data_IF_987046843493
#
_entry.id   IF_987046843493
#
_cell.length_a   1.000
_cell.length_b   1.000
_cell.length_c   1.000
_cell.angle_alpha   90.00
_cell.angle_beta   90.00
_cell.angle_gamma   90.00
#
_symmetry.space_group_name_H-M   'P 1'
#
loop_
_entity.id
_entity.type
_entity.pdbx_description
1 polymer ?
#
# COMPACT_ATOMS: atom_id res chain seq x y z
N UNK A 1 19.34 -1.20 -0.11
CA UNK A 1 19.82 -0.91 1.20
C UNK A 1 18.57 0.35 1.95
N UNK A 2 18.19 1.07 0.98
CA UNK A 2 17.16 2.25 1.53
C UNK A 2 15.66 1.43 1.89
N UNK A 3 14.84 0.43 0.47
CA UNK A 3 14.11 -0.45 1.31
C UNK A 3 13.76 -1.09 2.89
N UNK A 4 15.08 -1.59 3.09
CA UNK A 4 15.28 -2.11 4.34
C UNK A 4 15.21 -1.10 5.73
N UNK A 5 15.58 0.09 5.57
CA UNK A 5 15.39 1.03 6.43
C UNK A 5 13.46 1.00 6.55
N UNK A 6 13.05 1.20 5.10
CA UNK A 6 11.26 1.56 5.62
C UNK A 6 10.72 0.46 5.65
N UNK A 7 11.34 -1.12 5.60
CA UNK A 7 10.92 -2.14 6.15
C UNK A 7 10.92 -2.06 7.55
N UNK A 8 12.13 -1.66 8.24
CA UNK A 8 12.25 -1.89 9.39
C UNK A 8 11.64 -0.95 10.32
N UNK A 9 11.22 0.26 9.75
CA UNK A 9 10.19 1.14 10.64
C UNK A 9 8.94 1.24 10.40
N UNK A 10 8.39 0.61 9.10
CA UNK A 10 7.12 -0.13 9.26
C UNK A 10 6.86 -1.50 9.67
N UNK A 11 7.64 -1.86 10.10
CA UNK A 11 7.30 -3.47 11.70
C UNK A 11 7.65 -2.04 12.73
N UNK A 12 7.91 -1.71 13.25
CA UNK A 12 7.94 -1.24 14.08
C UNK A 12 6.66 -0.35 14.50
N UNK A 13 6.45 0.17 13.54
CA UNK A 13 4.78 1.02 13.72
C UNK A 13 3.54 -0.26 13.76
N UNK A 14 3.70 -1.01 12.99
CA UNK A 14 2.80 -1.12 12.45
C UNK A 14 2.35 -2.58 14.20
N UNK A 15 3.76 -3.15 14.28
CA UNK A 15 3.85 -3.57 15.65
C UNK A 15 3.20 -3.05 17.11
N UNK A 16 3.55 -1.69 17.10
CA UNK A 16 3.34 -0.90 17.95
C UNK A 16 1.17 -0.69 17.88
N UNK A 17 1.08 -0.76 16.21
CA UNK A 17 -0.40 0.05 15.94
C UNK A 17 -1.16 -1.61 16.16
N UNK A 18 -1.03 -2.56 16.31
CA UNK A 18 -1.55 -3.58 17.00
C UNK A 18 -1.96 -4.63 18.50
N UNK A 19 -0.56 -3.72 18.68
CA UNK A 19 -0.44 -3.72 20.52
C UNK A 19 -1.59 -2.83 20.97
N UNK A 20 -1.62 -1.67 20.42
CA UNK A 20 -2.27 -0.88 20.99
C UNK A 20 -4.11 -1.15 20.81
N UNK A 21 -4.49 -1.85 19.54
CA UNK A 21 -5.23 -2.17 19.33
C UNK A 21 -6.31 -3.65 19.88
N UNK A 22 -5.28 -4.00 20.29
CA UNK A 22 -5.36 -5.31 21.23
C UNK A 22 -5.62 -4.56 22.54
N UNK A 23 -4.54 -3.67 22.95
CA UNK A 23 -5.22 -3.35 24.61
C UNK A 23 -6.42 -2.26 24.51
N UNK A 24 -7.32 -1.94 23.36
CA UNK A 24 -8.26 -1.28 23.29
C UNK A 24 -9.49 -2.69 23.06
N UNK A 25 -8.92 -3.80 23.03
CA UNK A 25 -10.08 -5.04 22.70
C UNK A 25 -10.63 -4.71 20.81
N UNK A 26 -10.17 -4.10 20.46
CA UNK A 26 -10.66 -3.80 18.57
C UNK A 26 -10.85 -4.96 18.32
N UNK A 27 -12.07 -5.76 17.37
CA UNK A 27 -12.52 -6.39 16.77
C UNK A 27 -11.68 -6.41 15.39
N UNK A 28 -10.70 -6.93 15.02
CA UNK A 28 -9.70 -6.92 13.90
C UNK A 28 -10.36 -7.53 12.85
N UNK A 29 -10.79 -8.35 13.06
CA UNK A 29 -12.49 -8.73 11.92
C UNK A 29 -13.25 -7.75 11.58
N UNK A 30 -13.32 -6.68 11.92
CA UNK A 30 -13.94 -5.44 11.64
C UNK A 30 -13.46 -4.57 11.14
N UNK A 31 -11.97 -4.38 10.47
CA UNK A 31 -10.68 -3.52 10.59
C UNK A 31 -10.59 -3.45 9.46
N UNK A 32 -9.67 -2.67 8.85
CA UNK A 32 -8.87 -2.46 7.58
C UNK A 32 -7.93 -1.74 7.83
N UNK A 33 -7.16 -2.11 7.15
CA UNK A 33 -5.40 -1.97 7.53
C UNK A 33 -5.31 -0.86 6.13
N UNK A 34 -4.67 0.68 6.49
CA UNK A 34 -4.44 1.59 4.98
C UNK A 34 -2.55 1.41 5.18
N UNK A 35 -1.77 0.96 5.15
CA UNK A 35 -0.34 1.26 5.15
C UNK A 35 0.22 1.74 3.69
N UNK A 36 1.50 2.41 3.65
CA UNK A 36 2.19 2.45 3.14
C UNK A 36 2.92 1.38 2.35
N UNK A 37 2.94 1.20 0.82
CA UNK A 37 4.21 0.55 0.32
C UNK A 37 5.84 0.67 1.03
N UNK A 38 6.22 -0.91 1.05
CA UNK A 38 7.48 -0.58 1.64
C UNK A 38 8.58 -0.42 -0.01
N UNK A 39 8.62 1.22 0.19
CA UNK A 39 9.12 2.02 -0.87
C UNK A 39 10.87 2.49 -0.34
N UNK A 40 11.81 2.73 -1.41
CA UNK A 40 12.87 3.91 -0.95
C UNK A 40 12.40 4.97 -0.46
N UNK A 41 12.67 6.14 0.01
CA UNK A 41 12.97 7.42 0.32
C UNK A 41 12.86 8.17 -1.10
N UNK A 42 12.25 8.93 -1.01
CA UNK A 42 11.95 9.64 -2.30
C UNK A 42 13.15 10.25 -3.43
N UNK A 43 14.46 10.50 -2.22
CA UNK A 43 15.65 10.98 -2.84
C UNK A 43 16.46 9.57 -3.17
N UNK A 44 15.90 8.67 -2.99
CA UNK A 44 16.64 7.39 -3.65
C UNK A 44 16.48 6.77 -4.72
N UNK A 45 17.04 5.97 -5.51
CA UNK A 45 16.80 5.73 -6.78
C UNK A 45 15.51 4.84 -6.59
N UNK A 46 14.96 4.69 -7.35
CA UNK A 46 14.01 3.53 -7.84
C UNK A 46 14.11 2.19 -7.72
N UNK A 47 13.35 1.62 -7.60
CA UNK A 47 13.77 -0.16 -7.41
C UNK A 47 12.37 -0.93 -8.25
N UNK A 48 12.83 -2.06 -8.70
CA UNK A 48 11.70 -2.76 -9.29
C UNK A 48 10.12 -3.48 -8.34
N UNK A 49 9.19 -3.36 -8.66
CA UNK A 49 8.28 -3.89 -8.30
C UNK A 49 8.01 -5.15 -7.38
N UNK A 50 8.75 -5.81 -7.67
CA UNK A 50 9.10 -6.92 -7.64
C UNK A 50 9.93 -7.49 -6.18
N UNK A 51 10.96 -6.25 -5.60
CA UNK A 51 11.60 -5.71 -4.79
C UNK A 51 10.04 -5.08 -3.85
N UNK A 52 9.50 -4.16 -4.18
CA UNK A 52 8.72 -3.55 -3.41
C UNK A 52 7.73 -4.66 -2.94
N UNK A 53 7.32 -5.76 -3.58
CA UNK A 53 6.42 -6.66 -2.96
C UNK A 53 7.16 -7.28 -2.45
N UNK A 54 8.05 -8.10 -2.56
CA UNK A 54 8.98 -9.11 -1.53
C UNK A 54 9.28 -7.82 0.06
N UNK A 55 9.59 -7.23 0.15
CA UNK A 55 9.41 -6.01 1.32
C UNK A 55 8.15 -5.91 2.11
N UNK A 56 7.53 -5.15 1.32
CA UNK A 56 6.26 -4.79 1.70
C UNK A 56 5.10 -6.33 2.04
N UNK A 57 4.90 -7.51 1.46
CA UNK A 57 4.66 -8.14 2.21
C UNK A 57 5.07 -9.11 3.05
N UNK A 58 6.76 -9.13 3.19
CA UNK A 58 7.40 -9.39 4.06
C UNK A 58 7.06 -9.07 5.71
N UNK A 59 7.00 -7.28 5.57
CA UNK A 59 7.01 -6.63 6.68
C UNK A 59 5.44 -7.04 7.38
N UNK A 60 4.24 -7.12 6.39
CA UNK A 60 3.17 -7.27 6.26
C UNK A 60 2.84 -8.81 7.21
N UNK A 61 3.70 -9.65 7.23
CA UNK A 61 3.56 -10.97 7.44
C UNK A 61 4.36 -11.15 8.69
N UNK A 62 5.21 -10.18 9.09
CA UNK A 62 5.45 -9.92 10.78
C UNK A 62 4.26 -9.26 11.68
N UNK A 63 3.70 -8.44 11.28
CA UNK A 63 3.21 -7.58 11.82
C UNK A 63 1.74 -7.25 12.23
N UNK A 64 0.75 -8.25 10.90
CA UNK A 64 -0.60 -8.18 10.58
C UNK A 64 -0.93 -9.09 11.21
N UNK A 65 -2.00 -9.43 11.88
CA UNK A 65 -2.64 -10.48 12.45
C UNK A 65 -3.47 -11.09 11.27
N UNK A 66 -3.78 -12.74 10.85
CA UNK A 66 -4.38 -13.20 9.77
C UNK A 66 -5.89 -12.41 9.71
N UNK A 67 -6.03 -11.93 11.36
CA UNK A 67 -7.78 -11.69 11.07
C UNK A 67 -8.29 -10.75 10.61
N UNK A 68 -7.42 -9.40 10.16
CA UNK A 68 -7.75 -8.48 9.61
C UNK A 68 -8.12 -8.90 7.84
N UNK A 69 -8.92 -8.86 7.76
CA UNK A 69 -9.77 -9.83 5.95
C UNK A 69 -8.57 -8.94 4.99
N UNK A 70 -8.40 -7.39 5.26
CA UNK A 70 -7.68 -6.92 3.84
C UNK A 70 -7.10 -5.56 4.04
N UNK A 71 -6.11 -5.32 3.52
CA UNK A 71 -5.13 -4.06 3.45
C UNK A 71 -5.64 -3.34 1.77
N UNK A 72 -5.61 -2.06 2.39
CA UNK A 72 -5.97 -1.28 1.29
C UNK A 72 -4.92 -0.05 1.43
N UNK A 73 -3.66 -0.19 0.59
CA UNK A 73 -2.86 0.69 0.20
C UNK A 73 -3.19 1.56 -0.18
N UNK A 74 -2.44 3.13 0.47
CA UNK A 74 -2.43 4.08 0.05
C UNK A 74 -1.58 4.66 -1.43
N UNK A 75 -1.24 5.20 -2.51
CA UNK A 75 -0.61 5.37 -3.34
C UNK A 75 0.83 6.24 -3.20
N UNK A 76 0.52 7.16 -1.91
CA UNK A 76 1.35 8.03 -1.64
C UNK A 76 1.50 9.14 -2.68
N UNK A 77 3.50 9.17 -3.25
CA UNK A 77 3.54 9.87 -4.07
C UNK A 77 3.98 8.94 -5.79
N UNK A 78 3.77 8.26 -5.59
CA UNK A 78 3.87 6.74 -6.88
C UNK A 78 2.72 7.34 -7.90
N UNK A 79 3.66 7.49 -9.05
CA UNK A 79 2.37 7.36 -10.40
C UNK A 79 0.94 6.49 -10.58
N UNK A 80 0.67 7.09 -11.43
CA UNK A 80 -0.75 5.77 -11.69
C UNK A 80 -0.77 4.17 -11.84
N UNK A 81 1.00 4.46 -12.82
CA UNK A 81 1.45 2.83 -13.31
C UNK A 81 1.88 2.51 -12.43
N UNK A 82 3.14 3.46 -11.54
CA UNK A 82 3.67 2.84 -10.68
C UNK A 82 2.85 2.06 -9.56
N UNK A 83 2.17 2.64 -8.56
CA UNK A 83 0.86 2.38 -7.65
C UNK A 83 0.16 0.91 -8.16
N UNK A 84 -0.13 0.87 -9.17
CA UNK A 84 -0.07 -0.57 -9.93
C UNK A 84 0.34 -1.33 -10.19
N UNK A 85 1.58 -1.34 -10.24
CA UNK A 85 2.20 -2.43 -10.93
C UNK A 85 3.01 -2.96 -9.79
N UNK A 86 2.86 -2.03 -8.68
CA UNK A 86 3.66 -2.11 -7.23
C UNK A 86 2.73 -3.32 -6.79
N UNK A 87 1.06 -2.98 -6.63
CA UNK A 87 0.17 -3.73 -6.20
C UNK A 87 -0.18 -5.03 -6.96
N UNK A 88 0.24 -4.96 -8.18
CA UNK A 88 0.29 -6.55 -9.11
C UNK A 88 1.23 -7.32 -8.73
N UNK A 89 2.57 -6.55 -8.08
CA UNK A 89 3.55 -7.58 -7.99
C UNK A 89 3.39 -8.06 -6.58
N UNK A 90 3.01 -7.64 -5.82
CA UNK A 90 2.23 -7.52 -4.54
C UNK A 90 1.40 -8.90 -4.56
N UNK A 91 0.53 -9.05 -5.35
CA UNK A 91 -0.81 -10.51 -5.34
C UNK A 91 -0.07 -11.61 -6.51
N UNK A 92 0.98 -11.50 -7.37
CA UNK A 92 1.57 -12.29 -7.80
C UNK A 92 2.66 -12.57 -7.18
N UNK A 93 3.01 -12.33 -5.91
CA UNK A 93 4.07 -13.22 -5.15
C UNK A 93 3.41 -14.04 -4.62
N UNK A 94 4.34 -15.21 -4.93
CA UNK A 94 3.41 -16.54 -4.51
C UNK A 94 4.04 -17.00 -2.81
N UNK A 95 3.47 -16.43 -1.89
CA UNK A 95 3.54 -16.55 -0.61
C UNK A 95 1.99 -16.72 0.14
N UNK A 96 2.15 -17.21 1.44
CA UNK A 96 0.60 -17.00 1.97
C UNK A 96 0.82 -15.66 2.58
N UNK A 97 -0.50 -14.97 2.34
CA UNK A 97 -0.87 -14.22 2.50
C UNK A 97 -2.05 -14.19 2.91
N UNK A 98 -2.35 -14.10 4.34
CA UNK A 98 -3.86 -14.84 5.08
C UNK A 98 -5.02 -13.36 5.05
N UNK A 99 -3.89 -11.95 4.29
CA UNK A 99 -5.30 -11.00 4.09
C UNK A 99 -5.46 -10.44 2.55
N UNK A 100 -6.25 -10.13 1.94
CA UNK A 100 -6.54 -9.58 1.05
C UNK A 100 -5.70 -8.24 0.51
N UNK A 101 -5.04 -8.01 -0.45
CA UNK A 101 -3.86 -6.98 -1.07
C UNK A 101 -4.94 -6.33 -1.90
N UNK A 102 -5.10 -4.84 -1.53
CA UNK A 102 -6.26 -4.06 -2.51
C UNK A 102 -5.73 -2.27 -2.52
N UNK A 103 -6.36 -2.33 -3.36
CA UNK A 103 -6.30 -0.64 -3.26
C UNK A 103 -6.89 0.35 -2.74
N UNK A 104 -6.29 1.63 -2.21
CA UNK A 104 -7.25 2.66 -1.61
C UNK A 104 -6.57 3.91 -2.28
N UNK A 105 -6.57 4.16 -3.56
CA UNK A 105 -5.50 4.89 -3.91
C UNK A 105 -6.62 6.16 -3.84
N UNK A 106 -5.60 7.59 -3.80
CA UNK A 106 -6.47 9.16 -4.60
C UNK A 106 -5.90 9.17 -5.50
N UNK A 107 -4.56 10.24 -5.33
CA UNK A 107 -3.66 10.98 -6.62
C UNK A 107 -3.93 9.63 -7.78
N UNK A 108 -3.05 8.72 -7.98
CA UNK A 108 -3.28 7.23 -8.16
C UNK A 108 -4.26 6.88 -9.61
N UNK A 109 -5.24 7.32 -8.82
CA UNK A 109 -6.79 6.69 -9.59
C UNK A 109 -7.35 8.12 -10.03
N UNK A 110 -6.90 9.20 -9.86
CA UNK A 110 -7.36 10.75 -10.35
C UNK A 110 -6.39 11.50 -11.75
N UNK A 111 -5.35 11.42 -11.46
CA UNK A 111 -4.31 12.24 -12.18
C UNK A 111 -4.66 12.31 -13.61
N UNK A 112 -4.74 11.92 -13.77
CA UNK A 112 -5.11 11.79 -15.27
C UNK A 112 -6.78 12.22 -15.81
N UNK A 113 -7.46 11.90 -14.89
CA UNK A 113 -8.75 12.00 -14.92
C UNK A 113 -9.17 13.41 -14.78
N UNK A 114 -8.38 14.29 -13.82
CA UNK A 114 -8.14 15.54 -13.04
C UNK A 114 -7.61 16.46 -14.07
N UNK A 115 -6.65 15.79 -14.81
CA UNK A 115 -5.89 16.66 -15.78
C UNK A 115 -6.72 16.77 -17.50
N UNK A 116 -7.43 15.17 -17.71
CA UNK A 116 -7.75 15.60 -19.03
C UNK A 116 -9.54 16.42 -18.70
N UNK A 117 -10.29 16.41 -17.62
CA UNK A 117 -10.91 17.14 -17.52
C UNK A 117 -10.79 18.82 -17.60
N UNK A 118 -9.86 18.99 -16.65
CA UNK A 118 -9.61 20.72 -16.67
C UNK A 118 -10.44 21.26 -16.35
N UNK A 119 -11.89 21.07 -15.86
CA UNK A 119 -13.11 22.19 -15.19
C UNK A 119 -13.63 22.02 -16.12
N UNK A 120 -13.60 21.78 -17.53
CA UNK A 120 -15.07 21.59 -19.41
C UNK A 120 -15.59 20.48 -19.47
N UNK A 121 -16.70 21.07 -19.09
CA UNK A 121 -18.37 20.49 -19.19
C UNK A 121 -18.11 19.11 -20.70
N UNK A 122 -17.40 19.88 -21.90
CA UNK A 122 -17.38 19.29 -22.83
C UNK A 122 -16.47 18.04 -22.76
N UNK A 123 -15.65 17.97 -21.70
CA UNK A 123 -14.57 16.58 -21.90
C UNK A 123 -15.03 15.87 -20.69
N UNK A 124 -16.15 16.28 -20.34
CA UNK A 124 -16.58 15.23 -18.87
C UNK A 124 -16.63 13.37 -19.19
N UNK A 125 -17.11 13.23 -20.17
CA UNK A 125 -17.17 11.78 -20.95
C UNK A 125 -15.96 11.26 -21.44
N UNK A 126 -14.91 12.19 -21.68
CA UNK A 126 -13.47 11.61 -22.16
C UNK A 126 -12.65 11.36 -20.60
N UNK A 127 -12.62 12.54 -19.59
CA UNK A 127 -12.11 12.03 -18.24
C UNK A 127 -12.73 11.04 -17.40
#
# INVERSE_FOLDING_TARGET
MASKKSAVVTETVLAAVYKALNDQHVLLEGTLLKPNMVTPGSDSSMVAPEVIAEYTVTTLRRTVPPAVPRIVFLSGWQSEEEATVNLDAMNKLEVLKPWTPAFSFGRALQQSTLKTWGGKKVIVAKA
#
